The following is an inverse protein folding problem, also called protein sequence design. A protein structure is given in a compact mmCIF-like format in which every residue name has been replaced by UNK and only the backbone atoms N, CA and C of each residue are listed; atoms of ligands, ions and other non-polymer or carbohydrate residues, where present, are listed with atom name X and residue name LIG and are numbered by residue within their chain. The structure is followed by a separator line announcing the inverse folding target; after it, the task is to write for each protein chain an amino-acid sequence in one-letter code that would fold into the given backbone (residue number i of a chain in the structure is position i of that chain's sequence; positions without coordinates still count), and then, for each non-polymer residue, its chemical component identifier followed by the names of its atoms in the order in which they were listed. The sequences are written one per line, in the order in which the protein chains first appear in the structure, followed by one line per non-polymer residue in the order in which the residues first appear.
data_IF_232055908804
#
_entry.id   IF_232055908804
#
_cell.length_a   1.000
_cell.length_b   1.000
_cell.length_c   1.000
_cell.angle_alpha   90.00
_cell.angle_beta   90.00
_cell.angle_gamma   90.00
#
_symmetry.space_group_name_H-M   'P 1'
#
loop_
_entity.id
_entity.type
_entity.pdbx_description
1 polymer ?
#
# COMPACT_ATOMS: atom_id res chain seq x y z
N UNK A 1 32.66 34.36 14.52
CA UNK A 1 31.51 35.23 13.77
C UNK A 1 30.57 34.78 13.49
N UNK A 2 29.12 34.53 14.24
CA UNK A 2 28.37 35.38 14.82
C UNK A 2 27.25 35.40 13.99
N UNK A 3 26.16 35.22 14.46
CA UNK A 3 25.20 34.63 15.09
C UNK A 3 24.18 34.05 14.69
N UNK A 4 23.15 33.73 16.26
CA UNK A 4 22.09 33.58 15.87
C UNK A 4 21.42 34.62 15.54
N UNK A 5 20.16 34.60 14.90
CA UNK A 5 18.74 34.83 15.77
C UNK A 5 17.85 34.29 14.72
N UNK A 6 16.52 33.07 15.77
CA UNK A 6 15.32 32.80 15.47
C UNK A 6 14.07 34.09 15.67
N UNK A 7 13.54 33.91 14.71
CA UNK A 7 12.25 34.47 14.85
C UNK A 7 11.09 34.28 13.94
N UNK A 8 10.12 33.62 14.86
CA UNK A 8 8.33 33.62 14.68
C UNK A 8 7.52 33.00 13.52
N UNK A 9 7.94 31.99 13.51
CA UNK A 9 6.82 31.54 12.99
C UNK A 9 5.82 30.59 14.28
N UNK A 10 4.70 32.30 14.67
CA UNK A 10 4.24 32.08 15.71
C UNK A 10 2.27 32.28 14.45
N UNK A 11 1.49 31.08 14.75
CA UNK A 11 0.15 31.18 14.29
C UNK A 11 -0.43 29.66 14.71
N UNK A 12 -1.36 29.29 15.26
CA UNK A 12 -2.16 30.17 16.58
C UNK A 12 -2.34 29.21 17.56
N UNK A 13 -2.23 29.53 18.89
CA UNK A 13 -2.62 28.97 19.76
C UNK A 13 -4.35 29.55 20.31
N UNK A 14 -5.39 28.53 20.89
CA UNK A 14 -6.69 28.72 21.24
C UNK A 14 -7.52 28.80 20.07
N UNK A 15 -8.08 27.74 20.07
CA UNK A 15 -9.78 27.12 20.22
C UNK A 15 -10.45 26.22 19.88
N UNK A 16 -9.45 24.97 20.44
CA UNK A 16 -10.82 23.90 20.55
C UNK A 16 -11.26 23.96 21.78
N UNK A 17 -12.53 24.76 22.00
CA UNK A 17 -14.00 24.35 22.75
C UNK A 17 -13.53 23.69 23.82
N UNK A 18 -13.78 24.19 25.06
CA UNK A 18 -14.07 23.61 26.12
C UNK A 18 -15.36 22.63 25.74
N UNK A 19 -15.75 21.71 25.19
CA UNK A 19 -16.88 20.71 25.52
C UNK A 19 -16.99 19.95 26.77
N UNK A 20 -17.50 20.56 28.01
CA UNK A 20 -17.84 19.89 28.62
C UNK A 20 -18.90 18.97 28.71
N UNK A 21 -18.53 17.89 29.21
CA UNK A 21 -19.94 16.63 29.26
C UNK A 21 -20.07 15.14 28.38
N UNK A 22 -19.22 14.60 28.48
CA UNK A 22 -19.19 13.37 29.17
C UNK A 22 -17.84 12.39 29.13
N UNK A 23 -17.57 12.06 30.87
CA UNK A 23 -16.37 12.49 30.96
C UNK A 23 -16.41 10.48 30.84
N UNK A 24 -15.09 9.75 29.48
CA UNK A 24 -15.34 8.73 29.76
C UNK A 24 -14.44 7.80 30.81
N UNK A 25 -14.47 8.33 31.90
CA UNK A 25 -13.78 8.01 33.07
C UNK A 25 -14.65 7.37 34.12
N UNK A 26 -16.01 7.81 33.98
CA UNK A 26 -16.62 7.41 34.63
C UNK A 26 -17.09 5.71 35.02
N UNK A 27 -16.90 5.08 35.81
CA UNK A 27 -16.71 3.58 36.52
C UNK A 27 -18.33 3.24 36.00
N UNK A 28 -19.43 3.87 35.89
CA UNK A 28 -20.61 3.91 35.77
C UNK A 28 -20.87 3.50 34.03
N UNK A 29 -20.26 4.16 33.23
CA UNK A 29 -19.91 4.37 31.63
C UNK A 29 -19.02 3.62 31.47
N UNK A 30 -17.90 2.91 32.09
CA UNK A 30 -16.95 1.64 31.59
C UNK A 30 -17.47 0.61 31.99
N UNK A 31 -18.54 -0.23 33.21
CA UNK A 31 -19.29 -1.16 33.58
C UNK A 31 -20.33 -1.08 32.76
N UNK A 32 -20.82 -0.06 32.12
CA UNK A 32 -22.02 0.11 30.71
C UNK A 32 -21.75 -0.53 29.39
N UNK A 33 -20.43 -0.26 29.31
CA UNK A 33 -19.48 -0.24 28.09
C UNK A 33 -18.95 -1.75 28.00
N UNK A 34 -18.25 -2.48 29.09
CA UNK A 34 -17.93 -3.66 29.46
C UNK A 34 -19.09 -4.51 29.23
N UNK A 35 -20.26 -4.23 29.88
CA UNK A 35 -21.52 -5.22 30.20
C UNK A 35 -22.16 -5.41 28.65
N UNK A 36 -21.95 -4.34 27.87
CA UNK A 36 -22.62 -4.13 26.37
C UNK A 36 -21.36 -4.98 25.67
N UNK A 37 -20.05 -4.84 25.54
CA UNK A 37 -19.15 -5.54 24.89
C UNK A 37 -18.79 -6.84 25.05
N UNK A 38 -19.40 -7.38 26.69
CA UNK A 38 -19.18 -8.46 26.83
C UNK A 38 -20.58 -9.57 26.55
N UNK A 39 -21.80 -9.12 26.38
CA UNK A 39 -22.85 -9.66 26.12
C UNK A 39 -22.90 -9.69 24.58
N UNK A 40 -22.80 -8.78 23.80
CA UNK A 40 -22.28 -9.06 22.05
C UNK A 40 -21.20 -10.27 22.05
N UNK A 41 -19.98 -9.71 22.36
CA UNK A 41 -19.22 -11.06 21.92
C UNK A 41 -19.33 -12.10 22.65
N UNK A 42 -20.08 -12.66 23.67
CA UNK A 42 -20.63 -13.54 24.12
C UNK A 42 -21.47 -14.32 23.19
N UNK A 43 -22.71 -13.36 22.31
CA UNK A 43 -23.16 -13.89 21.06
C UNK A 43 -22.24 -14.19 19.97
N UNK A 44 -21.41 -13.30 19.81
CA UNK A 44 -20.76 -13.53 18.52
C UNK A 44 -19.87 -14.43 18.60
N UNK A 45 -19.60 -15.09 19.74
CA UNK A 45 -18.54 -15.88 20.11
C UNK A 45 -19.12 -17.70 19.92
N UNK A 46 -20.67 -17.56 20.51
CA UNK A 46 -21.85 -18.69 20.46
C UNK A 46 -21.76 -19.24 18.97
N UNK A 47 -22.27 -18.06 18.75
CA UNK A 47 -22.44 -17.96 16.56
C UNK A 47 -21.48 -18.56 15.84
N UNK A 48 -20.20 -17.96 16.54
CA UNK A 48 -18.79 -18.73 15.49
C UNK A 48 -18.54 -20.18 15.84
N UNK A 49 -18.84 -20.57 17.02
CA UNK A 49 -18.63 -22.07 17.34
C UNK A 49 -19.75 -22.61 17.15
N UNK A 50 -20.93 -22.51 17.10
CA UNK A 50 -22.44 -23.49 17.21
C UNK A 50 -22.37 -23.08 15.27
N UNK A 51 -22.57 -22.19 14.59
CA UNK A 51 -22.67 -22.29 13.15
C UNK A 51 -21.19 -22.39 12.30
N UNK A 52 -20.10 -21.01 12.75
CA UNK A 52 -19.23 -21.00 11.52
C UNK A 52 -18.42 -22.31 11.72
N UNK A 53 -17.55 -22.81 12.53
CA UNK A 53 -16.52 -23.49 12.72
C UNK A 53 -17.15 -24.74 12.22
N UNK A 54 -18.69 -25.44 12.52
CA UNK A 54 -18.93 -27.09 11.99
C UNK A 54 -19.09 -26.92 10.60
N UNK A 55 -19.67 -25.71 10.06
CA UNK A 55 -19.81 -25.89 8.91
C UNK A 55 -18.31 -25.36 8.19
N UNK A 56 -17.34 -25.21 8.78
CA UNK A 56 -15.81 -24.88 7.71
C UNK A 56 -15.06 -26.40 8.13
N UNK A 57 -15.62 -26.76 9.01
CA UNK A 57 -15.28 -28.46 9.19
C UNK A 57 -15.81 -28.98 8.04
N UNK A 58 -17.19 -29.06 7.82
CA UNK A 58 -17.10 -29.63 6.93
C UNK A 58 -17.17 -29.38 5.29
N UNK A 59 -16.68 -28.34 5.09
CA UNK A 59 -16.58 -27.30 3.55
C UNK A 59 -14.69 -27.03 3.76
N UNK A 60 -13.91 -28.08 4.37
CA UNK A 60 -12.27 -27.90 4.06
C UNK A 60 -11.99 -28.45 3.02
N UNK A 61 -11.85 -27.65 1.85
CA UNK A 61 -11.99 -28.18 0.21
C UNK A 61 -10.20 -27.31 0.65
N UNK A 62 -9.55 -28.14 -0.04
CA UNK A 62 -8.12 -27.26 -0.28
C UNK A 62 -7.77 -26.38 -1.24
N UNK A 63 -7.57 -25.15 -0.98
CA UNK A 63 -7.45 -24.35 -1.53
C UNK A 63 -5.76 -23.82 -2.46
N UNK A 64 -5.34 -23.81 -3.06
CA UNK A 64 -3.88 -23.64 -3.70
C UNK A 64 -3.19 -22.28 -4.14
N UNK A 65 -2.29 -22.13 -3.69
CA UNK A 65 -1.94 -20.43 -5.01
C UNK A 65 -1.55 -21.21 -5.75
N UNK A 66 -2.60 -20.46 -7.35
CA UNK A 66 -1.67 -20.94 -8.48
C UNK A 66 -0.29 -20.37 -8.92
N UNK A 67 0.71 -21.17 -8.90
CA UNK A 67 2.05 -20.90 -9.79
C UNK A 67 2.08 -20.45 -11.13
N UNK A 68 2.18 -19.23 -11.90
CA UNK A 68 2.61 -19.59 -13.02
C UNK A 68 3.81 -19.34 -13.21
N UNK A 69 4.55 -19.94 -14.30
CA UNK A 69 5.86 -20.27 -14.97
C UNK A 69 5.96 -19.07 -15.86
N UNK A 70 7.40 -18.46 -16.07
CA UNK A 70 7.65 -16.92 -16.91
C UNK A 70 8.08 -18.06 -18.10
N UNK A 71 7.26 -16.74 -18.93
CA UNK A 71 7.13 -16.65 -20.77
C UNK A 71 8.18 -15.81 -20.58
N UNK A 72 9.03 -16.12 -21.84
CA UNK A 72 9.73 -14.86 -23.07
C UNK A 72 9.12 -13.61 -22.76
N UNK A 73 10.29 -12.72 -22.55
CA UNK A 73 9.81 -11.35 -22.44
C UNK A 73 9.93 -10.77 -23.68
N UNK A 74 9.19 -9.59 -23.95
CA UNK A 74 9.02 -8.89 -25.35
C UNK A 74 9.83 -8.61 -26.56
N UNK A 75 10.97 -8.34 -25.51
CA UNK A 75 12.45 -8.05 -25.86
C UNK A 75 13.03 -9.68 -26.62
N UNK A 76 12.75 -10.98 -26.58
CA UNK A 76 13.16 -11.79 -27.27
C UNK A 76 12.00 -12.58 -28.15
N UNK A 77 10.56 -12.22 -28.42
CA UNK A 77 10.03 -12.59 -29.23
C UNK A 77 10.22 -12.43 -30.67
N UNK A 78 9.92 -12.66 -31.45
CA UNK A 78 9.80 -11.94 -33.02
C UNK A 78 8.77 -11.26 -32.95
N UNK A 79 8.63 -9.94 -33.95
CA UNK A 79 7.42 -9.29 -34.17
C UNK A 79 6.56 -9.40 -34.90
N UNK A 80 6.95 -10.64 -35.64
CA UNK A 80 5.71 -11.33 -36.74
C UNK A 80 5.22 -12.40 -35.73
N UNK A 81 5.41 -12.61 -34.45
CA UNK A 81 4.85 -14.00 -34.01
C UNK A 81 3.97 -13.08 -32.63
N UNK A 82 2.58 -13.31 -33.00
CA UNK A 82 1.73 -12.64 -32.15
C UNK A 82 1.18 -13.56 -31.22
N UNK A 83 1.56 -14.54 -31.17
CA UNK A 83 1.45 -15.76 -30.02
C UNK A 83 2.46 -15.62 -28.69
N UNK A 84 4.24 -15.53 -28.74
CA UNK A 84 4.69 -14.72 -28.01
C UNK A 84 4.41 -13.29 -27.67
N UNK A 85 4.00 -12.61 -28.38
CA UNK A 85 3.65 -10.94 -28.11
C UNK A 85 2.47 -11.27 -26.65
N UNK A 86 1.76 -12.23 -27.43
CA UNK A 86 0.16 -12.24 -26.51
C UNK A 86 0.92 -12.69 -24.93
N UNK A 87 1.54 -13.88 -24.91
CA UNK A 87 1.65 -14.45 -23.71
C UNK A 87 2.53 -13.73 -22.68
N UNK A 88 3.71 -12.69 -23.55
CA UNK A 88 4.51 -11.64 -22.74
C UNK A 88 3.21 -10.39 -22.31
N UNK A 89 2.85 -10.37 -22.63
CA UNK A 89 1.54 -9.21 -22.53
C UNK A 89 0.51 -9.71 -21.38
N UNK A 90 0.65 -11.06 -21.30
CA UNK A 90 -0.51 -11.68 -20.41
C UNK A 90 0.22 -11.80 -19.14
N UNK A 91 2.04 -12.30 -19.01
CA UNK A 91 3.05 -12.05 -17.77
C UNK A 91 2.54 -10.64 -17.32
N UNK A 92 2.95 -9.48 -18.35
CA UNK A 92 2.85 -8.35 -18.16
C UNK A 92 1.79 -7.56 -17.00
N UNK A 93 0.39 -8.18 -17.01
CA UNK A 93 -0.25 -7.81 -16.79
C UNK A 93 -0.51 -8.44 -15.64
N UNK A 94 -0.31 -9.29 -15.29
CA UNK A 94 -0.29 -9.90 -13.90
C UNK A 94 1.19 -9.67 -13.66
N UNK A 95 2.24 -9.35 -13.34
CA UNK A 95 3.06 -9.02 -12.80
C UNK A 95 2.66 -7.06 -12.45
N UNK A 96 2.19 -6.52 -12.95
CA UNK A 96 1.37 -4.82 -13.01
C UNK A 96 0.37 -5.26 -12.48
N UNK A 97 -0.39 -6.19 -12.27
CA UNK A 97 -1.60 -6.21 -11.10
C UNK A 97 -0.54 -7.12 -9.38
N UNK A 98 0.63 -7.85 -9.36
CA UNK A 98 1.28 -7.87 -8.45
C UNK A 98 1.63 -6.76 -7.85
N UNK A 99 2.27 -5.60 -8.86
CA UNK A 99 3.25 -4.44 -8.82
C UNK A 99 2.01 -3.26 -7.59
N UNK A 100 1.08 -3.27 -8.00
CA UNK A 100 0.08 -2.67 -7.73
C UNK A 100 -0.21 -3.22 -6.37
N UNK A 101 -0.41 -4.25 -6.21
CA UNK A 101 -0.78 -4.65 -4.78
C UNK A 101 0.45 -4.87 -3.50
N UNK A 102 1.70 -4.68 -4.09
CA UNK A 102 2.75 -4.37 -3.17
C UNK A 102 2.79 -2.74 -2.79
N UNK A 103 2.81 -2.21 -3.79
CA UNK A 103 2.33 -0.81 -3.40
C UNK A 103 1.25 -0.57 -2.61
N UNK A 104 -0.12 -0.86 -2.67
CA UNK A 104 -1.73 -0.90 -1.93
C UNK A 104 -0.84 -1.74 -0.32
N UNK A 105 0.12 -3.06 0.08
CA UNK A 105 0.77 -3.37 1.20
C UNK A 105 1.29 -2.13 1.74
N UNK A 106 2.22 -1.43 0.85
CA UNK A 106 2.95 -0.06 1.65
C UNK A 106 2.62 0.68 1.96
N UNK A 107 1.58 1.61 1.43
CA UNK A 107 0.39 2.39 1.77
C UNK A 107 0.05 1.62 2.91
N UNK A 108 -0.89 0.49 2.67
CA UNK A 108 -1.26 0.54 4.57
C UNK A 108 -0.56 0.23 5.54
N UNK A 109 0.49 -0.07 5.48
CA UNK A 109 1.68 -0.75 6.42
C UNK A 109 2.13 1.46 6.90
N UNK A 110 2.31 2.22 6.07
CA UNK A 110 2.12 3.66 6.22
C UNK A 110 1.35 4.50 6.96
N UNK A 111 0.20 3.93 6.42
CA UNK A 111 -1.26 4.70 7.19
C UNK A 111 -1.52 3.69 8.72
N UNK A 112 -1.47 2.49 8.73
CA UNK A 112 -1.10 1.82 10.30
C UNK A 112 -0.24 2.58 11.30
N UNK A 113 0.91 2.75 10.86
CA UNK A 113 1.77 3.42 11.79
C UNK A 113 1.62 4.98 11.73
N UNK A 114 1.09 5.29 11.08
CA UNK A 114 0.52 6.86 11.17
C UNK A 114 -0.49 6.84 12.54
N UNK A 115 -1.79 6.24 12.07
CA UNK A 115 -2.66 5.48 12.80
C UNK A 115 -1.96 5.51 14.57
N UNK A 116 -1.20 4.75 14.49
CA UNK A 116 -0.72 4.23 16.48
C UNK A 116 0.14 5.38 16.98
N UNK A 117 0.87 5.51 15.91
CA UNK A 117 2.06 6.11 16.57
C UNK A 117 1.36 8.30 16.74
N UNK A 118 -0.28 8.84 16.01
CA UNK A 118 -0.38 9.76 16.37
C UNK A 118 0.79 10.92 15.74
N UNK A 119 0.39 11.64 17.03
CA UNK A 119 1.80 13.06 16.73
C UNK A 119 2.83 12.67 16.12
N UNK A 120 3.90 11.35 17.12
CA UNK A 120 5.31 11.42 16.58
C UNK A 120 5.13 10.39 15.55
N UNK A 121 4.57 10.56 14.64
CA UNK A 121 4.64 9.82 13.29
C UNK A 121 5.54 10.03 12.46
N UNK A 122 6.05 11.86 12.48
CA UNK A 122 6.46 11.87 11.98
C UNK A 122 8.17 11.44 11.85
N UNK A 123 8.54 10.85 13.00
CA UNK A 123 9.72 10.51 13.29
C UNK A 123 9.91 8.54 13.25
N UNK A 124 8.82 8.50 14.25
CA UNK A 124 9.18 7.38 13.86
C UNK A 124 8.68 6.02 12.76
N UNK A 125 7.85 6.78 11.87
CA UNK A 125 7.07 6.26 10.43
C UNK A 125 8.22 6.50 9.28
N UNK A 126 9.46 7.07 9.57
CA UNK A 126 9.85 7.88 8.72
C UNK A 126 10.09 6.49 7.28
N UNK A 127 11.13 5.60 8.08
CA UNK A 127 11.53 4.26 7.31
C UNK A 127 10.07 3.84 6.39
N UNK A 128 9.05 3.74 7.12
CA UNK A 128 7.74 3.02 6.31
C UNK A 128 7.61 4.04 5.00
N UNK A 129 7.51 5.12 5.19
CA UNK A 129 7.02 6.50 4.40
C UNK A 129 8.75 6.19 3.79
N UNK A 130 9.56 6.10 3.72
CA UNK A 130 10.66 6.04 2.43
C UNK A 130 10.43 5.19 1.74
N UNK A 131 10.36 3.40 2.29
CA UNK A 131 9.68 2.26 1.44
C UNK A 131 8.52 2.61 0.85
N UNK A 132 7.86 2.92 0.72
CA UNK A 132 6.64 3.56 0.13
C UNK A 132 6.92 4.55 -0.62
N UNK A 133 7.26 5.79 -0.73
CA UNK A 133 7.75 6.04 -1.60
C UNK A 133 8.68 5.60 -2.44
N UNK A 134 9.50 5.44 -2.30
CA UNK A 134 10.49 4.53 -3.43
C UNK A 134 9.45 2.88 -4.06
N UNK A 135 8.89 2.44 -3.21
CA UNK A 135 8.10 1.76 -4.17
C UNK A 135 7.04 2.24 -5.27
N UNK A 136 6.23 3.34 -4.43
CA UNK A 136 5.44 4.16 -5.45
C UNK A 136 6.34 5.27 -6.73
N UNK A 137 7.42 5.62 -6.40
CA UNK A 137 8.02 6.20 -7.73
C UNK A 137 8.14 4.96 -8.82
N UNK A 138 8.90 4.09 -8.47
CA UNK A 138 9.27 2.38 -9.13
C UNK A 138 8.27 1.96 -9.99
N UNK A 139 7.32 2.06 -9.34
CA UNK A 139 5.96 1.51 -9.62
C UNK A 139 5.55 2.57 -10.88
N UNK A 140 5.76 4.05 -11.04
CA UNK A 140 5.34 5.20 -11.19
C UNK A 140 6.45 5.20 -12.92
N UNK A 141 7.36 4.85 -12.13
CA UNK A 141 8.65 4.91 -13.63
C UNK A 141 8.08 3.89 -14.68
N UNK A 142 7.93 2.54 -14.21
CA UNK A 142 7.61 1.59 -15.50
C UNK A 142 6.21 1.77 -15.46
N UNK A 143 4.93 2.03 -14.65
CA UNK A 143 3.67 1.90 -15.14
C UNK A 143 2.78 3.51 -15.47
N UNK A 144 3.69 4.36 -14.92
CA UNK A 144 2.80 5.84 -14.83
C UNK A 144 2.96 6.19 -16.27
N UNK A 145 1.90 7.27 -16.90
CA UNK A 145 1.99 7.66 -18.23
C UNK A 145 1.57 7.27 -18.85
N UNK A 146 1.36 5.55 -18.88
CA UNK A 146 1.21 5.04 -19.74
C UNK A 146 -0.48 4.61 -20.13
N UNK A 147 -1.26 4.95 -21.49
CA UNK A 147 -2.46 4.51 -21.59
C UNK A 147 -3.13 3.16 -21.20
N UNK A 148 -4.07 3.36 -20.57
CA UNK A 148 -5.06 2.11 -19.87
C UNK A 148 -5.18 0.77 -20.96
N UNK A 149 -5.18 0.83 -22.20
CA UNK A 149 -4.90 -0.17 -23.23
C UNK A 149 -3.65 -0.79 -23.34
N UNK A 150 -2.24 0.10 -23.38
CA UNK A 150 -0.91 -0.25 -23.08
C UNK A 150 -0.81 -1.83 -22.63
N UNK A 151 0.50 -2.52 -23.39
CA UNK A 151 1.09 -3.89 -23.47
C UNK A 151 2.61 -3.32 -22.50
N UNK A 152 3.39 -5.01 -22.92
CA UNK A 152 4.37 -4.83 -21.99
C UNK A 152 5.70 -4.16 -23.88
N UNK A 153 4.89 -4.12 -25.14
CA UNK A 153 5.73 -3.72 -26.02
C UNK A 153 5.53 -1.88 -25.77
N UNK A 154 4.56 -1.05 -25.11
CA UNK A 154 5.08 0.23 -24.69
C UNK A 154 5.67 0.50 -22.95
N UNK A 155 5.14 -0.66 -22.46
CA UNK A 155 6.64 -0.50 -21.09
C UNK A 155 8.06 -0.42 -21.40
N UNK A 156 8.25 -1.31 -22.65
CA UNK A 156 9.63 -1.76 -23.37
C UNK A 156 10.17 -0.44 -24.14
N UNK A 157 9.15 0.08 -24.55
CA UNK A 157 9.53 1.44 -25.51
C UNK A 157 9.49 2.66 -24.74
N UNK A 158 8.77 3.04 -23.63
CA UNK A 158 9.57 3.43 -22.53
C UNK A 158 10.09 3.75 -21.72
N UNK A 159 10.92 1.98 -21.23
CA UNK A 159 12.11 1.55 -20.75
C UNK A 159 13.43 1.94 -21.43
N UNK A 160 13.16 1.94 -22.87
CA UNK A 160 14.15 2.26 -24.02
C UNK A 160 14.33 3.47 -24.15
N UNK A 161 13.45 4.56 -23.76
CA UNK A 161 13.49 5.95 -23.87
C UNK A 161 14.83 6.39 -22.79
N UNK A 162 14.18 5.79 -21.19
CA UNK A 162 14.96 6.36 -20.43
C UNK A 162 15.90 5.71 -20.32
N UNK A 163 16.84 4.55 -21.24
CA UNK A 163 18.07 4.36 -21.30
C UNK A 163 18.82 5.25 -22.18
N UNK A 164 18.42 5.68 -23.02
CA UNK A 164 18.75 6.62 -24.41
C UNK A 164 19.15 8.16 -23.41
N UNK A 165 17.88 8.74 -22.49
CA UNK A 165 18.09 9.37 -22.10
C UNK A 165 18.85 9.43 -20.75
N UNK A 166 19.66 8.48 -20.17
CA UNK A 166 20.65 8.20 -18.93
C UNK A 166 22.37 8.17 -19.87
N UNK A 167 22.02 7.59 -20.78
CA UNK A 167 23.27 7.87 -21.37
C UNK A 167 23.55 8.94 -21.97
N UNK A 168 22.66 9.83 -22.58
CA UNK A 168 23.07 11.08 -22.90
C UNK A 168 23.02 12.07 -21.43
N UNK A 169 22.69 12.34 -20.50
CA UNK A 169 22.69 12.81 -19.50
C UNK A 169 24.04 11.71 -18.20
N UNK A 170 25.07 11.58 -18.44
CA UNK A 170 25.60 10.79 -17.50
C UNK A 170 26.04 10.84 -15.89
N UNK A 171 25.96 12.63 -16.30
CA UNK A 171 26.10 13.34 -14.38
C UNK A 171 24.69 13.80 -13.99
N UNK A 172 23.27 13.55 -14.33
CA UNK A 172 22.32 13.47 -13.96
C UNK A 172 21.69 12.10 -13.22
N UNK A 173 21.74 12.02 -11.88
CA UNK A 173 20.71 10.84 -11.45
C UNK A 173 19.80 11.10 -11.51
N UNK A 174 19.09 10.24 -11.62
CA UNK A 174 17.70 10.04 -11.40
C UNK A 174 17.14 8.74 -10.64
N UNK A 175 16.87 9.77 -9.12
CA UNK A 175 16.89 9.19 -7.87
C UNK A 175 18.20 8.64 -7.23
#
# INVERSE_FOLDING_TARGET
MGGHDDTEAECIDESQSKNKGISFTDLKVQNLALGFFSAIDGTVTSFREKVVLPLQSKNKEKFYHRRFNRVPTVDQCDYEDPVCIYEADEQFYRDKLVDSNIVKILRQRKIECMAWEGPDSRYKCKKIEDEYENAATNWFIKYGEMRATQGAIEAYMKQKHRLIWERRNPDKKLH
#
